data_IF_016601457983
#
_entry.id   IF_016601457983
#
_cell.length_a   1.000
_cell.length_b   1.000
_cell.length_c   1.000
_cell.angle_alpha   90.00
_cell.angle_beta   90.00
_cell.angle_gamma   90.00
#
_symmetry.space_group_name_H-M   'P 1'
#
loop_
_entity.id
_entity.type
_entity.pdbx_description
1 polymer ?
#
# COMPACT_ATOMS: atom_id res chain seq x y z
N UNK A 1 -9.98 13.78 32.16
CA UNK A 1 -9.10 13.14 32.02
C UNK A 1 -9.10 11.76 30.84
N UNK A 2 -9.03 12.95 29.52
CA UNK A 2 -9.15 11.71 28.30
C UNK A 2 -8.44 12.53 26.93
N UNK A 3 -7.19 12.19 26.87
CA UNK A 3 -5.86 12.84 26.07
C UNK A 3 -5.61 11.31 25.65
N UNK A 4 -5.57 10.41 26.41
CA UNK A 4 -4.98 8.63 25.67
C UNK A 4 -5.59 8.27 24.55
N UNK A 5 -6.54 8.21 24.40
CA UNK A 5 -7.22 7.73 23.43
C UNK A 5 -7.04 8.14 21.87
N UNK A 6 -7.05 9.46 21.75
CA UNK A 6 -6.83 10.44 20.24
C UNK A 6 -5.40 10.42 20.20
N UNK A 7 -4.32 10.37 21.29
CA UNK A 7 -3.39 10.74 20.89
C UNK A 7 -2.26 8.97 20.13
N UNK A 8 -3.07 8.07 20.57
CA UNK A 8 -2.82 6.75 20.52
C UNK A 8 -3.28 6.36 18.87
N UNK A 9 -4.87 6.85 18.99
CA UNK A 9 -4.74 6.78 17.12
C UNK A 9 -4.47 7.52 16.22
N UNK A 10 -3.91 8.85 16.69
CA UNK A 10 -3.00 9.65 15.73
C UNK A 10 -1.52 8.88 15.59
N UNK A 11 -1.11 8.08 16.90
CA UNK A 11 -0.13 7.97 16.39
C UNK A 11 -0.10 6.32 15.44
N UNK A 12 -1.22 5.85 15.78
CA UNK A 12 -1.21 4.48 15.05
C UNK A 12 -0.99 4.98 12.91
N UNK A 13 -2.02 5.98 12.94
CA UNK A 13 -2.59 6.95 11.99
C UNK A 13 -1.59 6.79 11.39
N UNK A 14 -0.59 7.80 11.59
CA UNK A 14 0.89 8.03 11.22
C UNK A 14 1.77 6.91 10.84
N UNK A 15 1.78 6.06 11.63
CA UNK A 15 2.59 4.49 11.35
C UNK A 15 1.74 4.32 10.70
N UNK A 16 0.64 4.06 10.22
CA UNK A 16 0.31 3.13 9.15
C UNK A 16 0.35 3.96 7.74
N UNK A 17 0.55 5.15 7.38
CA UNK A 17 0.40 6.46 6.01
C UNK A 17 2.12 6.13 5.93
N UNK A 18 2.79 6.30 7.15
CA UNK A 18 4.89 6.00 7.06
C UNK A 18 4.40 4.69 6.40
N UNK A 19 4.10 3.67 6.59
CA UNK A 19 4.83 2.41 5.81
C UNK A 19 3.78 2.02 4.96
N UNK A 20 2.65 2.77 4.44
CA UNK A 20 2.04 2.92 3.31
C UNK A 20 2.51 3.63 2.04
N UNK A 21 3.55 4.46 2.47
CA UNK A 21 4.90 5.50 1.98
C UNK A 21 5.73 4.80 1.85
N UNK A 22 5.99 3.91 2.15
CA UNK A 22 7.67 3.09 2.59
C UNK A 22 6.85 1.63 1.62
N UNK A 23 5.96 1.39 1.38
CA UNK A 23 5.47 0.54 0.80
C UNK A 23 5.29 1.04 -1.17
N UNK A 24 5.35 2.18 -1.12
CA UNK A 24 4.59 2.60 -3.07
C UNK A 24 6.61 3.09 -2.86
N UNK A 25 7.61 3.08 -2.04
CA UNK A 25 8.71 3.43 -2.60
C UNK A 25 9.18 2.04 -2.79
N UNK A 26 9.21 1.13 -2.19
CA UNK A 26 10.22 -0.28 -2.15
C UNK A 26 9.61 -0.51 -3.29
N UNK A 27 8.39 -0.56 -3.72
CA UNK A 27 6.86 -0.92 -5.31
C UNK A 27 8.02 -0.43 -6.02
N UNK A 28 8.31 1.14 -5.76
CA UNK A 28 9.28 2.13 -7.21
C UNK A 28 10.21 1.19 -7.54
N UNK A 29 11.18 1.08 -6.44
CA UNK A 29 12.44 0.62 -6.49
C UNK A 29 12.38 -0.66 -7.08
N UNK A 30 11.34 -1.69 -6.94
CA UNK A 30 11.34 -2.96 -7.74
C UNK A 30 11.33 -3.10 -9.07
N UNK A 31 10.23 -1.92 -9.75
CA UNK A 31 9.83 -1.96 -11.10
C UNK A 31 10.22 -0.99 -11.71
N UNK A 32 10.39 0.54 -10.89
CA UNK A 32 10.75 1.60 -11.87
C UNK A 32 11.68 1.25 -13.04
N UNK A 33 12.93 0.79 -12.68
CA UNK A 33 14.19 0.48 -13.81
C UNK A 33 13.50 -0.54 -14.79
N UNK A 34 12.62 -0.83 -15.11
CA UNK A 34 11.96 -1.72 -15.59
C UNK A 34 10.68 -1.40 -16.06
N UNK A 35 10.68 -0.39 -16.72
CA UNK A 35 9.25 0.54 -16.70
C UNK A 35 8.96 0.21 -18.55
N UNK A 36 10.13 -0.06 -19.44
CA UNK A 36 10.12 -0.11 -20.74
C UNK A 36 9.53 -1.79 -21.38
N UNK A 37 10.23 -2.60 -19.96
CA UNK A 37 9.69 -4.58 -20.14
C UNK A 37 9.55 -4.98 -18.90
N UNK A 38 8.40 -5.33 -18.46
CA UNK A 38 8.15 -6.26 -17.58
C UNK A 38 7.90 -7.35 -18.07
N UNK A 39 8.60 -8.44 -17.28
CA UNK A 39 8.45 -10.39 -17.42
C UNK A 39 7.04 -10.60 -16.67
N UNK A 40 7.25 -11.86 -17.08
CA UNK A 40 5.82 -12.54 -16.56
C UNK A 40 6.13 -12.53 -14.86
N UNK A 41 7.44 -12.93 -14.32
CA UNK A 41 7.81 -12.95 -13.10
C UNK A 41 7.36 -11.39 -12.42
N UNK A 42 7.72 -10.41 -12.98
CA UNK A 42 7.25 -9.37 -12.61
C UNK A 42 5.97 -8.88 -11.92
N UNK A 43 5.46 -9.38 -13.20
CA UNK A 43 3.67 -8.90 -12.97
C UNK A 43 3.35 -10.43 -12.10
N UNK A 44 3.81 -11.83 -12.08
CA UNK A 44 3.49 -12.68 -10.67
C UNK A 44 4.13 -11.88 -9.30
N UNK A 45 4.97 -11.03 -9.21
CA UNK A 45 5.95 -10.23 -8.34
C UNK A 45 4.88 -9.31 -7.93
N UNK A 46 4.30 -8.33 -8.68
CA UNK A 46 3.44 -7.06 -8.65
C UNK A 46 2.48 -7.47 -8.06
N UNK A 47 1.51 -8.93 -8.51
CA UNK A 47 0.22 -9.30 -8.16
C UNK A 47 0.55 -10.09 -6.73
N UNK A 48 1.55 -11.01 -6.23
CA UNK A 48 1.64 -11.32 -4.99
C UNK A 48 1.71 -10.43 -4.15
N UNK A 49 2.24 -9.22 -4.11
CA UNK A 49 3.00 -7.78 -3.10
C UNK A 49 1.31 -7.16 -3.25
N UNK A 50 0.54 -7.20 -4.12
CA UNK A 50 -1.05 -6.52 -4.10
C UNK A 50 -1.92 -7.16 -3.64
N UNK A 51 -2.06 -8.72 -3.36
CA UNK A 51 -3.04 -9.37 -3.34
C UNK A 51 -2.34 -9.57 -1.59
N UNK A 52 -1.29 -9.65 -1.07
CA UNK A 52 -1.24 -9.79 0.29
C UNK A 52 -2.03 -8.53 1.37
N UNK A 53 -1.28 -7.57 0.03
CA UNK A 53 -2.08 -5.78 0.92
C UNK A 53 -3.43 -6.29 0.99
N UNK A 54 -4.28 -6.68 0.04
CA UNK A 54 -5.47 -6.69 -0.10
C UNK A 54 -6.25 -7.64 0.74
N UNK A 55 -5.92 -8.47 0.72
CA UNK A 55 -5.54 -9.52 2.32
C UNK A 55 -5.69 -8.93 3.58
N UNK A 56 -4.68 -7.29 3.67
CA UNK A 56 -4.98 -6.98 5.03
C UNK A 56 -6.44 -5.82 4.91
N UNK A 57 -6.66 -5.69 4.14
CA UNK A 57 -8.09 -4.47 3.30
C UNK A 57 -9.46 -5.53 4.49
N UNK A 58 -10.34 -5.42 4.76
CA UNK A 58 -11.30 -5.74 5.62
C UNK A 58 -10.64 -6.49 7.29
N UNK A 59 -9.45 -6.43 7.60
CA UNK A 59 -8.90 -6.74 8.88
C UNK A 59 -9.53 -5.65 9.60
N UNK A 60 -9.66 -4.54 9.50
CA UNK A 60 -9.93 -3.72 10.48
C UNK A 60 -11.33 -2.94 9.99
N UNK A 61 -12.30 -2.36 11.49
CA UNK A 61 -13.43 -2.16 11.23
C UNK A 61 -13.43 -0.49 11.12
N UNK A 62 -12.14 0.16 10.88
CA UNK A 62 -11.98 1.13 11.00
C UNK A 62 -11.85 1.82 9.11
N UNK A 63 -12.67 2.38 8.44
CA UNK A 63 -13.02 2.65 7.12
C UNK A 63 -12.09 3.43 6.81
N UNK A 64 -11.74 4.63 7.63
CA UNK A 64 -10.51 5.38 7.05
C UNK A 64 -8.97 4.80 6.99
N UNK A 65 -9.14 3.48 7.44
CA UNK A 65 -7.76 2.88 7.19
C UNK A 65 -8.01 1.96 6.03
N UNK A 66 -9.21 1.33 5.81
CA UNK A 66 -9.16 0.54 4.83
C UNK A 66 -9.25 1.46 2.97
N UNK A 67 -9.47 2.98 3.80
CA UNK A 67 -9.66 3.64 2.64
C UNK A 67 -7.91 4.17 2.06
N UNK A 68 -7.34 4.23 3.16
CA UNK A 68 -6.02 4.64 3.01
C UNK A 68 -4.99 3.79 2.18
N UNK A 69 -5.76 2.02 2.65
CA UNK A 69 -5.13 1.10 1.63
C UNK A 69 -5.51 0.95 0.51
N UNK A 70 -6.75 1.15 0.07
CA UNK A 70 -7.57 1.70 -1.43
C UNK A 70 -6.69 2.28 -2.10
N UNK A 71 -6.83 3.46 -1.65
CA UNK A 71 -5.83 4.55 -2.39
C UNK A 71 -4.39 4.26 -2.90
N UNK A 72 -3.83 4.00 -1.96
CA UNK A 72 -2.48 3.36 -2.17
C UNK A 72 -2.44 2.20 -3.27
N UNK A 73 -3.05 0.97 -2.95
CA UNK A 73 -3.20 0.46 -4.30
C UNK A 73 -3.62 1.08 -5.39
N UNK A 74 -4.70 2.03 -5.78
CA UNK A 74 -4.64 2.48 -6.99
C UNK A 74 -3.52 3.40 -7.51
N UNK A 75 -2.82 4.37 -6.55
CA UNK A 75 -1.58 4.95 -6.72
C UNK A 75 -0.62 4.07 -7.61
N UNK A 76 -0.57 2.83 -6.67
CA UNK A 76 0.56 2.02 -7.42
C UNK A 76 -0.17 1.37 -9.21
N UNK A 77 -1.46 0.73 -8.69
CA UNK A 77 -1.69 0.67 -10.55
C UNK A 77 -1.71 2.04 -11.47
N UNK A 78 -1.95 2.88 -11.01
CA UNK A 78 -1.84 3.81 -11.80
C UNK A 78 -0.47 4.27 -12.22
N UNK A 79 0.74 4.37 -11.47
CA UNK A 79 1.76 4.99 -12.06
C UNK A 79 2.42 3.56 -12.46
N UNK A 80 2.14 2.18 -12.16
CA UNK A 80 2.56 0.95 -12.98
C UNK A 80 1.69 0.36 -13.73
N UNK A 81 1.01 1.03 -14.68
CA UNK A 81 -0.69 0.23 -15.36
C UNK A 81 0.20 -1.00 -16.20
N UNK A 82 1.27 -1.00 -17.00
CA UNK A 82 1.38 -1.96 -17.25
C UNK A 82 2.10 -3.46 -16.67
N UNK A 83 2.23 -3.39 -15.30
CA UNK A 83 2.07 -3.99 -14.51
C UNK A 83 1.10 -5.29 -14.18
N UNK A 84 -0.25 -4.82 -14.44
CA UNK A 84 -1.60 -5.37 -14.17
C UNK A 84 -2.67 -5.44 -15.66
#
# INVERSE_FOLDING_TARGET
MILHATDYENTLKDGLIQKLNWLEEEFSFLFNSKKTKYSQKDRDLANQIINSITECINCSEDIRMNQLLIDTLKSIKNIYPELF
#
